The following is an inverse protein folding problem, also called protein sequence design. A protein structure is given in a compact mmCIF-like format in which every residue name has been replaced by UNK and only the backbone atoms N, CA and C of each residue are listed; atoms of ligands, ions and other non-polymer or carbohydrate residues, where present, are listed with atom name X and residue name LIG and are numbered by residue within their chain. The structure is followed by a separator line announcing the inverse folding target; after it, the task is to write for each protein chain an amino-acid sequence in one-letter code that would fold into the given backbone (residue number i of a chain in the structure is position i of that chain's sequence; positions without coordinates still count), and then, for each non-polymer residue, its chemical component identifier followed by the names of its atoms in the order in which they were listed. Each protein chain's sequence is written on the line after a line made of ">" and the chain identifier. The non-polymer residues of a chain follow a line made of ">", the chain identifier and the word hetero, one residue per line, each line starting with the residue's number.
data_IF_658337756857
#
_entry.id   IF_658337756857
#
_cell.length_a   1.000
_cell.length_b   1.000
_cell.length_c   1.000
_cell.angle_alpha   90.00
_cell.angle_beta   90.00
_cell.angle_gamma   90.00
#
_symmetry.space_group_name_H-M   'P 1'
#
loop_
_entity.id
_entity.type
_entity.pdbx_description
1 polymer ?
#
# COMPACT_ATOMS: atom_id res chain seq x y z
N UNK A 1 -6.41 -3.84 -52.57
CA UNK A 1 -7.24 -3.16 -51.73
C UNK A 1 -7.72 -3.90 -50.86
N UNK A 2 -7.97 -5.69 -50.79
CA UNK A 2 -8.59 -5.72 -49.53
C UNK A 2 -7.64 -6.48 -48.55
N UNK A 3 -6.43 -6.59 -48.67
CA UNK A 3 -5.32 -7.40 -47.93
C UNK A 3 -4.99 -5.78 -46.47
N UNK A 4 -5.88 -4.41 -46.87
CA UNK A 4 -5.48 -3.11 -46.29
C UNK A 4 -6.85 -2.93 -45.28
N UNK A 5 -7.57 -3.63 -45.79
CA UNK A 5 -8.66 -3.67 -44.39
C UNK A 5 -8.82 -4.68 -43.42
N UNK A 6 -8.06 -5.52 -43.94
CA UNK A 6 -8.26 -7.12 -43.15
C UNK A 6 -6.77 -6.87 -41.82
N UNK A 7 -5.99 -5.27 -42.27
CA UNK A 7 -5.11 -5.36 -41.18
C UNK A 7 -6.25 -4.24 -40.33
N UNK A 8 -6.76 -3.21 -40.47
CA UNK A 8 -7.88 -2.27 -40.05
C UNK A 8 -8.44 -3.11 -38.48
N UNK A 9 -9.22 -4.46 -39.29
CA UNK A 9 -10.26 -5.25 -38.18
C UNK A 9 -9.51 -5.94 -37.41
N UNK A 10 -8.33 -6.21 -37.68
CA UNK A 10 -7.24 -7.10 -36.56
C UNK A 10 -6.67 -5.79 -35.07
N UNK A 11 -6.57 -4.54 -35.55
CA UNK A 11 -6.20 -3.70 -34.80
C UNK A 11 -7.53 -3.51 -33.58
N UNK A 12 -8.83 -3.48 -34.12
CA UNK A 12 -9.75 -3.64 -32.78
C UNK A 12 -9.81 -4.46 -32.52
N UNK A 13 -9.10 -5.59 -31.84
CA UNK A 13 -8.93 -6.20 -30.59
C UNK A 13 -8.90 -5.46 -29.46
N UNK A 14 -10.00 -4.67 -28.74
CA UNK A 14 -10.16 -3.38 -27.86
C UNK A 14 -9.35 -5.40 -26.29
N UNK A 15 -7.72 -5.10 -26.46
CA UNK A 15 -7.69 -5.62 -25.23
C UNK A 15 -7.86 -4.96 -23.80
N UNK A 16 -9.12 -6.15 -23.21
CA UNK A 16 -10.04 -5.97 -22.50
C UNK A 16 -8.74 -5.65 -21.24
N UNK A 17 -8.14 -4.16 -20.80
CA UNK A 17 -7.06 -4.44 -19.65
C UNK A 17 -7.90 -4.59 -18.83
N UNK A 18 -6.92 -5.65 -17.98
CA UNK A 18 -7.33 -6.51 -16.83
C UNK A 18 -7.14 -5.32 -15.84
N UNK A 19 -8.09 -4.69 -15.17
CA UNK A 19 -8.07 -3.85 -13.84
C UNK A 19 -6.55 -4.19 -12.67
N UNK A 20 -5.94 -3.47 -12.45
CA UNK A 20 -4.48 -3.99 -11.49
C UNK A 20 -5.04 -4.45 -10.40
N UNK A 21 -4.59 -5.68 -10.11
CA UNK A 21 -4.90 -6.02 -8.47
C UNK A 21 -4.67 -5.56 -7.81
N UNK A 22 -5.26 -4.99 -6.78
CA UNK A 22 -4.78 -3.91 -5.39
C UNK A 22 -4.15 -5.16 -4.62
N UNK A 23 -3.63 -4.75 -3.63
CA UNK A 23 -2.84 -5.31 -2.53
C UNK A 23 -2.67 -4.40 -1.42
N UNK A 24 -3.26 -5.20 -0.03
CA UNK A 24 -3.19 -4.41 1.46
C UNK A 24 -2.02 -4.00 1.50
N UNK A 25 -1.92 -3.34 1.90
CA UNK A 25 -1.09 -2.69 2.84
C UNK A 25 -1.03 -2.60 4.35
N UNK A 26 -0.74 -3.48 5.29
CA UNK A 26 -0.62 -3.54 6.27
C UNK A 26 0.54 -3.51 7.66
N UNK A 27 -0.06 -2.60 8.68
CA UNK A 27 0.91 -2.09 9.71
C UNK A 27 0.62 -3.34 10.59
N UNK A 28 1.41 -4.14 11.47
CA UNK A 28 1.77 -5.15 12.75
C UNK A 28 1.63 -4.41 13.41
N UNK A 29 1.33 -4.58 14.54
CA UNK A 29 1.33 -4.26 16.15
C UNK A 29 2.73 -5.08 16.72
N UNK A 30 3.30 -4.39 17.55
CA UNK A 30 4.69 -4.88 18.24
C UNK A 30 4.73 -3.37 19.53
N UNK A 31 5.04 -4.60 20.86
CA UNK A 31 5.19 -4.19 21.90
C UNK A 31 6.34 -2.92 22.07
N UNK A 32 6.81 -2.56 20.78
CA UNK A 32 8.20 -1.43 21.35
C UNK A 32 7.74 -0.38 20.01
N UNK A 33 7.22 -0.48 19.23
CA UNK A 33 7.10 0.73 18.61
C UNK A 33 6.48 2.10 19.28
N UNK A 34 6.58 3.12 19.33
CA UNK A 34 5.59 4.15 19.96
C UNK A 34 4.79 4.52 19.14
N UNK A 35 3.22 5.09 19.91
CA UNK A 35 1.96 5.39 19.23
C UNK A 35 2.48 6.56 18.26
N UNK A 36 3.07 7.34 18.72
CA UNK A 36 3.76 9.01 18.21
C UNK A 36 4.18 8.75 16.44
N UNK A 37 5.45 7.62 16.75
CA UNK A 37 5.71 6.82 15.51
C UNK A 37 5.22 6.17 14.93
N UNK A 38 4.38 5.48 15.06
CA UNK A 38 2.94 4.96 13.88
C UNK A 38 1.57 6.29 13.41
N UNK A 39 1.72 7.28 13.89
CA UNK A 39 0.94 8.38 13.77
C UNK A 39 2.05 9.03 13.00
N UNK A 40 3.14 8.96 12.95
CA UNK A 40 4.08 9.66 11.77
C UNK A 40 4.17 8.42 10.72
N UNK A 41 4.64 7.69 10.92
CA UNK A 41 4.02 6.72 9.45
C UNK A 41 3.54 7.26 8.59
N UNK A 42 1.98 6.97 9.31
CA UNK A 42 0.83 6.98 8.57
C UNK A 42 0.42 8.38 7.84
N UNK A 43 0.51 9.55 8.45
CA UNK A 43 1.00 10.80 7.76
C UNK A 43 1.63 10.66 6.45
N UNK A 44 3.07 10.28 7.03
CA UNK A 44 4.07 10.77 5.80
C UNK A 44 4.30 9.95 4.69
N UNK A 45 3.92 8.60 4.93
CA UNK A 45 3.91 7.31 3.95
C UNK A 45 2.62 7.15 3.39
N UNK A 46 1.06 7.57 4.24
CA UNK A 46 0.00 6.87 3.52
C UNK A 46 -1.00 7.78 3.70
N UNK A 47 -0.08 9.00 3.36
CA UNK A 47 -1.21 10.27 3.45
C UNK A 47 -2.36 10.69 4.41
N UNK A 48 -2.43 9.86 5.64
CA UNK A 48 -3.42 9.96 6.23
C UNK A 48 -3.27 11.60 7.08
N UNK A 49 -4.12 12.07 7.37
CA UNK A 49 -4.11 13.62 8.08
C UNK A 49 -4.31 12.99 9.44
N UNK A 50 -4.42 13.69 10.73
CA UNK A 50 -3.92 13.45 11.72
C UNK A 50 -5.18 12.62 12.65
N UNK A 51 -6.50 13.17 12.46
CA UNK A 51 -7.12 12.08 12.90
C UNK A 51 -7.61 10.99 12.47
N UNK A 52 -7.61 10.23 11.24
CA UNK A 52 -7.25 9.24 10.29
C UNK A 52 -5.93 8.51 10.98
N UNK A 53 -4.95 9.19 11.31
CA UNK A 53 -3.84 8.45 11.41
C UNK A 53 -3.55 7.87 12.98
N UNK A 54 -4.22 8.86 13.99
CA UNK A 54 -4.57 8.49 15.16
C UNK A 54 -5.75 7.25 15.50
N UNK A 55 -6.95 7.41 14.70
CA UNK A 55 -7.90 6.30 14.71
C UNK A 55 -7.32 4.95 14.07
N UNK A 56 -6.41 5.49 13.00
CA UNK A 56 -5.98 3.83 12.63
C UNK A 56 -4.93 3.42 13.14
N UNK A 57 -4.00 4.28 14.05
CA UNK A 57 -2.88 3.62 15.27
C UNK A 57 -3.80 2.52 15.94
N UNK A 58 -4.56 3.50 16.87
CA UNK A 58 -5.44 2.64 17.75
C UNK A 58 -5.46 1.30 17.51
N UNK A 59 -6.32 1.13 16.48
CA UNK A 59 -7.01 0.04 15.34
C UNK A 59 -5.83 -1.16 15.98
N UNK A 60 -4.81 -0.41 14.89
CA UNK A 60 -3.45 -1.31 14.72
C UNK A 60 -3.19 -1.94 16.03
N UNK A 61 -3.02 -1.14 17.24
CA UNK A 61 -2.44 -1.49 18.34
C UNK A 61 -3.48 -2.07 19.28
N UNK A 62 -4.84 -1.90 19.35
CA UNK A 62 -6.29 -2.91 19.78
C UNK A 62 -6.27 -4.24 18.98
N UNK A 63 -5.91 -4.54 17.50
CA UNK A 63 -6.67 -5.29 17.15
C UNK A 63 -5.47 -6.37 16.37
N UNK A 64 -4.02 -6.16 16.69
CA UNK A 64 -2.99 -6.55 16.30
C UNK A 64 -2.40 -6.04 14.75
N UNK A 65 -3.28 -5.56 14.08
CA UNK A 65 -2.94 -5.10 13.25
C UNK A 65 -3.79 -4.30 12.42
N UNK A 66 -3.92 -3.08 11.61
CA UNK A 66 -5.15 -2.95 10.31
C UNK A 66 -4.19 -3.06 8.58
N UNK A 67 -5.26 -3.09 7.72
CA UNK A 67 -5.09 -2.37 6.56
C UNK A 67 -5.22 -0.37 6.43
N UNK A 68 -4.21 -0.30 5.76
CA UNK A 68 -3.78 1.44 6.11
C UNK A 68 -3.67 2.03 4.32
N UNK A 69 -3.74 0.72 3.67
CA UNK A 69 -4.27 0.82 2.09
C UNK A 69 -4.25 0.12 1.25
N UNK A 70 -4.83 0.88 0.00
CA UNK A 70 -4.99 -0.47 -1.17
C UNK A 70 -3.91 0.26 -2.19
N UNK A 71 -3.23 -0.56 -2.92
CA UNK A 71 -2.14 -0.19 -4.11
C UNK A 71 -1.54 -1.43 -5.33
N UNK A 72 -1.87 -0.97 -6.13
CA UNK A 72 -0.86 -1.63 -7.00
C UNK A 72 0.27 -2.74 -6.17
N UNK A 73 0.36 -3.51 -6.71
CA UNK A 73 1.63 -4.45 -5.82
C UNK A 73 3.11 -3.46 -5.79
N UNK A 74 3.30 -2.61 -6.95
CA UNK A 74 4.83 -1.76 -6.94
C UNK A 74 4.68 -0.76 -6.51
N UNK A 75 3.73 -0.21 -5.85
CA UNK A 75 3.13 1.04 -5.12
C UNK A 75 3.57 0.42 -3.81
N UNK A 76 2.90 -0.86 -3.63
CA UNK A 76 2.73 -1.50 -2.22
C UNK A 76 4.05 -1.57 -1.97
N UNK A 77 4.79 -2.18 -3.04
CA UNK A 77 6.02 -2.86 -2.08
C UNK A 77 6.88 -1.64 -2.03
N UNK A 78 7.05 -0.44 -2.60
CA UNK A 78 7.61 0.35 -2.82
C UNK A 78 7.54 1.28 -1.76
N UNK A 79 6.08 1.43 -0.76
CA UNK A 79 6.01 2.21 0.48
C UNK A 79 6.17 1.29 1.39
N UNK A 80 6.08 -0.02 1.45
CA UNK A 80 6.53 -1.27 2.45
C UNK A 80 8.00 -0.78 2.78
N UNK A 81 9.02 -0.91 1.31
CA UNK A 81 10.45 -0.30 1.79
C UNK A 81 10.75 0.92 2.45
N UNK A 82 9.87 1.69 2.00
CA UNK A 82 10.01 2.81 2.91
C UNK A 82 9.97 3.09 4.42
N UNK A 83 8.92 1.96 4.50
CA UNK A 83 8.01 2.29 5.61
C UNK A 83 9.52 1.63 6.93
N UNK A 84 9.66 0.23 6.52
CA UNK A 84 10.61 -0.54 7.27
C UNK A 84 12.05 -0.05 7.14
N UNK A 85 12.47 0.59 6.38
CA UNK A 85 13.93 1.30 6.34
C UNK A 85 13.98 2.45 7.32
N UNK A 86 12.61 3.09 7.00
CA UNK A 86 12.87 4.13 8.43
C UNK A 86 12.30 3.84 9.73
N UNK A 87 11.56 2.91 9.92
CA UNK A 87 11.72 1.93 11.16
C UNK A 87 12.99 1.41 12.22
N UNK A 88 13.49 1.30 10.65
CA UNK A 88 14.87 0.81 11.35
C UNK A 88 16.12 1.62 11.87
N UNK A 89 15.63 2.88 10.83
CA UNK A 89 16.86 3.94 11.25
C UNK A 89 16.47 4.63 12.75
N UNK A 90 15.27 4.34 12.62
CA UNK A 90 14.88 5.03 14.28
C UNK A 90 14.22 3.99 15.11
N UNK A 91 15.35 2.93 14.90
CA UNK A 91 15.22 1.72 15.87
C UNK A 91 13.89 1.09 16.70
N UNK A 92 12.92 1.44 15.73
CA UNK A 92 11.38 0.92 15.58
C UNK A 92 11.26 -0.52 15.22
N UNK A 93 10.51 -1.32 15.75
CA UNK A 93 10.51 -2.67 15.14
C UNK A 93 9.01 -2.61 14.17
N UNK A 94 8.76 -1.97 13.58
CA UNK A 94 7.49 -1.89 12.97
C UNK A 94 7.48 -2.46 12.00
N UNK A 95 6.82 -3.46 11.51
CA UNK A 95 7.04 -4.13 10.30
C UNK A 95 5.50 -3.71 9.36
N UNK A 96 5.32 -3.66 8.16
CA UNK A 96 4.74 -3.38 6.98
C UNK A 96 4.84 -4.74 6.40
N UNK A 97 3.75 -4.93 5.97
CA UNK A 97 3.38 -6.61 5.07
C UNK A 97 2.23 -5.78 3.89
N UNK A 98 2.56 -6.71 3.37
CA UNK A 98 1.54 -6.53 1.80
C UNK A 98 0.88 -7.86 1.48
N UNK A 99 -0.71 -8.13 1.41
CA UNK A 99 -1.33 -9.05 1.53
C UNK A 99 -2.34 -8.93 0.13
N UNK A 100 -2.90 -10.28 -0.10
CA UNK A 100 -4.04 -9.89 -1.53
C UNK A 100 -5.11 -10.02 -0.61
#
# INVERSE_FOLDING_TARGET
>A
MKKKLDIIEKIKQEKILKKPHLYKLILLNDDFTTMEFVVKILIMFLNKNKIQAISLMMKIHIEDSAVCGLFTLDIAKTIKTKINNYSNINQQPLKCIIRI
#
